data_IF_111848780682
#
_entry.id   IF_111848780682
#
_cell.length_a   1.000
_cell.length_b   1.000
_cell.length_c   1.000
_cell.angle_alpha   90.00
_cell.angle_beta   90.00
_cell.angle_gamma   90.00
#
_symmetry.space_group_name_H-M   'P 1'
#
loop_
_entity.id
_entity.type
_entity.pdbx_description
1 polymer ?
#
# COMPACT_ATOMS: atom_id res chain seq x y z
N UNK A 1 99.11 32.82 5.75
CA UNK A 1 97.88 33.45 5.85
C UNK A 1 96.79 33.25 4.53
N UNK A 2 95.99 32.66 4.36
CA UNK A 2 94.49 32.98 4.52
C UNK A 2 93.88 33.92 3.86
N UNK A 3 93.41 33.44 2.87
CA UNK A 3 92.59 32.37 2.76
C UNK A 3 91.71 32.65 1.27
N UNK A 4 90.99 31.29 0.98
CA UNK A 4 90.11 30.83 -0.20
C UNK A 4 89.02 32.03 -0.41
N UNK A 5 88.13 32.41 -1.27
CA UNK A 5 87.60 31.59 -1.92
C UNK A 5 87.14 31.91 -3.35
N UNK A 6 87.46 30.86 -4.12
CA UNK A 6 86.38 30.87 -5.69
C UNK A 6 85.44 30.93 -5.80
N UNK A 7 84.55 32.01 -6.61
CA UNK A 7 83.31 31.90 -7.02
C UNK A 7 82.82 31.91 -8.72
N UNK A 8 82.78 30.53 -9.36
CA UNK A 8 82.49 30.89 -10.83
C UNK A 8 80.47 31.26 -10.24
N UNK A 9 80.52 31.68 -11.04
CA UNK A 9 78.59 32.26 -11.62
C UNK A 9 78.16 31.54 -13.45
N UNK A 10 77.75 30.13 -13.02
CA UNK A 10 77.61 29.62 -14.25
C UNK A 10 76.10 30.05 -14.63
N UNK A 11 76.12 30.35 -15.85
CA UNK A 11 74.86 30.67 -16.51
C UNK A 11 73.98 29.83 -16.04
N UNK A 12 72.26 30.23 -15.74
CA UNK A 12 71.38 29.13 -15.42
C UNK A 12 70.27 29.84 -16.52
N UNK A 13 70.18 28.39 -17.43
CA UNK A 13 68.80 28.82 -18.21
C UNK A 13 68.13 27.95 -17.80
N UNK A 14 66.91 28.61 -17.49
CA UNK A 14 65.40 28.08 -17.20
C UNK A 14 65.02 27.46 -18.10
N UNK A 15 65.00 26.00 -18.33
CA UNK A 15 64.07 26.01 -19.45
C UNK A 15 63.29 24.86 -18.83
N UNK A 16 62.06 26.24 -18.91
CA UNK A 16 60.57 25.89 -18.67
C UNK A 16 60.00 24.51 -19.24
N UNK A 17 59.73 23.68 -18.30
CA UNK A 17 59.12 22.23 -18.70
C UNK A 17 57.88 22.49 -18.26
N UNK A 18 57.05 22.95 -19.81
CA UNK A 18 55.69 23.21 -19.31
C UNK A 18 55.26 21.44 -19.41
N UNK A 19 54.21 21.32 -18.63
CA UNK A 19 54.23 20.42 -18.55
C UNK A 19 52.55 20.17 -18.93
N UNK A 20 51.69 20.18 -20.16
CA UNK A 20 50.47 20.17 -20.37
C UNK A 20 49.97 18.81 -19.72
N UNK A 21 48.88 19.25 -18.81
CA UNK A 21 48.30 18.08 -17.96
C UNK A 21 47.23 18.85 -19.19
N UNK A 22 46.48 17.76 -20.14
CA UNK A 22 45.34 17.28 -21.23
C UNK A 22 45.12 16.47 -20.40
N UNK A 23 43.69 17.34 -20.06
CA UNK A 23 42.48 17.10 -19.24
C UNK A 23 41.74 15.95 -20.55
N UNK A 24 42.19 14.59 -20.87
CA UNK A 24 41.65 14.00 -21.42
C UNK A 24 39.74 13.58 -20.65
N UNK A 25 38.62 14.07 -21.32
CA UNK A 25 37.55 13.29 -21.10
C UNK A 25 37.64 12.22 -21.18
N UNK A 26 37.62 11.64 -19.79
CA UNK A 26 37.25 10.16 -19.61
C UNK A 26 35.71 10.12 -20.25
N UNK A 27 35.93 9.70 -21.59
CA UNK A 27 34.71 8.80 -22.32
C UNK A 27 34.43 7.22 -21.37
N UNK A 28 34.05 7.56 -20.64
CA UNK A 28 33.34 6.17 -19.75
C UNK A 28 32.40 5.73 -20.45
N UNK A 29 32.21 4.63 -21.13
CA UNK A 29 31.20 4.08 -22.21
C UNK A 29 29.95 4.97 -21.34
N UNK A 30 29.24 5.11 -21.82
CA UNK A 30 27.57 5.14 -21.68
C UNK A 30 27.21 3.91 -21.90
N UNK A 31 26.86 3.27 -20.82
CA UNK A 31 26.22 2.05 -20.96
C UNK A 31 25.00 1.92 -21.28
N UNK A 32 24.99 1.69 -22.32
CA UNK A 32 23.39 2.24 -22.88
C UNK A 32 22.27 0.51 -22.54
N UNK A 33 21.68 1.42 -21.11
CA UNK A 33 21.11 0.60 -20.80
C UNK A 33 19.43 0.46 -21.49
N UNK A 34 19.40 -0.38 -22.13
CA UNK A 34 17.64 -0.74 -22.95
C UNK A 34 16.37 -0.02 -22.20
N UNK A 35 15.26 0.78 -23.36
CA UNK A 35 14.54 1.47 -22.57
C UNK A 35 13.25 -0.09 -21.75
N UNK A 36 13.28 0.31 -20.71
CA UNK A 36 12.39 -0.79 -19.80
C UNK A 36 11.26 -1.26 -20.26
N UNK A 37 10.90 -1.98 -20.60
CA UNK A 37 9.67 -3.06 -21.44
C UNK A 37 8.27 -1.98 -20.90
N UNK A 38 7.46 -1.42 -21.69
CA UNK A 38 6.24 -0.81 -21.03
C UNK A 38 5.42 -2.19 -20.42
N UNK A 39 4.73 -1.89 -19.24
CA UNK A 39 3.29 -2.96 -19.36
C UNK A 39 1.85 -2.62 -18.75
N UNK A 40 1.40 -3.31 -18.89
CA UNK A 40 -0.03 -2.78 -18.75
C UNK A 40 -0.68 -3.79 -17.62
N UNK A 41 -1.83 -3.27 -16.91
CA UNK A 41 -2.58 -3.81 -15.99
C UNK A 41 -3.58 -4.81 -16.66
N UNK A 42 -3.49 -6.06 -16.77
CA UNK A 42 -4.49 -6.58 -17.09
C UNK A 42 -5.71 -6.65 -16.02
N UNK A 43 -6.83 -6.18 -16.26
CA UNK A 43 -8.08 -5.96 -15.15
C UNK A 43 -9.17 -7.20 -16.15
N UNK A 44 -9.52 -7.95 -15.10
CA UNK A 44 -10.76 -8.47 -16.14
C UNK A 44 -11.96 -7.83 -16.29
N UNK A 45 -12.45 -8.04 -17.42
CA UNK A 45 -13.55 -7.34 -17.54
C UNK A 45 -15.22 -7.13 -16.70
N UNK A 46 -15.07 -7.43 -15.68
CA UNK A 46 -15.89 -7.27 -14.44
C UNK A 46 -15.30 -6.09 -13.93
N UNK A 47 -14.41 -5.82 -13.82
CA UNK A 47 -13.27 -4.78 -13.21
C UNK A 47 -13.71 -3.32 -14.30
N UNK A 48 -13.92 -2.04 -12.96
CA UNK A 48 -13.45 -0.91 -14.19
C UNK A 48 -12.60 -0.70 -14.52
N UNK A 49 -12.26 0.10 -15.56
CA UNK A 49 -11.22 0.36 -16.61
C UNK A 49 -10.38 0.86 -15.41
N UNK A 50 -9.08 0.77 -15.19
CA UNK A 50 -7.53 2.17 -14.09
C UNK A 50 -7.62 2.73 -15.40
N UNK A 51 -7.36 3.91 -14.82
CA UNK A 51 -6.60 5.00 -16.04
C UNK A 51 -5.04 5.04 -15.99
N UNK A 52 -4.81 4.89 -17.35
CA UNK A 52 -2.76 5.13 -17.30
C UNK A 52 -2.45 6.22 -16.04
N UNK A 53 -1.15 6.08 -15.47
CA UNK A 53 -0.38 6.83 -14.67
C UNK A 53 0.53 7.32 -15.39
N UNK A 54 0.59 9.28 -16.04
CA UNK A 54 1.41 9.42 -17.17
C UNK A 54 3.24 9.90 -16.29
N UNK A 55 2.63 9.98 -14.72
CA UNK A 55 3.52 10.26 -13.68
C UNK A 55 4.75 9.34 -13.10
N UNK A 56 4.17 8.33 -13.52
CA UNK A 56 4.68 6.33 -12.84
C UNK A 56 4.33 5.75 -13.90
N UNK A 57 4.52 5.35 -15.26
CA UNK A 57 4.27 4.37 -16.30
C UNK A 57 4.66 2.85 -15.84
N UNK A 58 4.10 2.08 -16.13
CA UNK A 58 4.12 0.53 -15.54
C UNK A 58 4.74 0.19 -16.80
N UNK A 59 6.28 -0.71 -16.06
CA UNK A 59 7.22 -1.29 -16.79
C UNK A 59 7.36 -2.46 -16.59
N UNK A 60 7.77 -3.61 -16.97
CA UNK A 60 7.82 -4.71 -16.58
C UNK A 60 9.26 -5.18 -15.08
N UNK A 61 10.14 -4.30 -15.40
CA UNK A 61 11.29 -4.42 -14.50
C UNK A 61 10.92 -3.33 -13.45
N UNK A 62 9.78 -2.06 -13.70
CA UNK A 62 9.72 -1.17 -12.34
C UNK A 62 9.17 -2.12 -11.78
N UNK A 63 7.69 -2.94 -12.20
CA UNK A 63 7.21 -3.73 -11.22
C UNK A 63 7.65 -5.12 -10.83
N UNK A 64 8.92 -5.61 -11.18
CA UNK A 64 9.76 -6.29 -10.72
C UNK A 64 10.67 -5.80 -9.82
N UNK A 65 11.57 -4.49 -9.85
CA UNK A 65 12.04 -4.03 -9.04
C UNK A 65 11.02 -3.19 -7.49
N UNK A 66 10.17 -3.06 -7.67
CA UNK A 66 8.93 -2.82 -7.07
C UNK A 66 8.67 -4.35 -6.14
N UNK A 67 8.58 -5.43 -6.30
CA UNK A 67 8.17 -6.52 -5.97
C UNK A 67 9.53 -6.62 -5.21
N UNK A 68 10.95 -6.70 -5.71
CA UNK A 68 12.02 -7.05 -4.57
C UNK A 68 12.34 -6.22 -3.70
N UNK A 69 12.15 -4.88 -3.55
CA UNK A 69 11.76 -3.98 -2.66
C UNK A 69 10.94 -4.47 -1.58
N UNK A 70 9.68 -4.50 -2.33
CA UNK A 70 8.48 -5.11 -0.98
C UNK A 70 8.77 -6.31 0.05
N UNK A 71 9.72 -6.82 -0.46
CA UNK A 71 10.33 -8.67 0.42
C UNK A 71 11.55 -8.26 1.03
N UNK A 72 12.32 -6.86 0.85
CA UNK A 72 13.62 -6.54 1.05
C UNK A 72 13.54 -6.18 2.33
N UNK A 73 14.06 -6.55 3.32
CA UNK A 73 14.40 -6.13 4.91
C UNK A 73 15.55 -4.87 5.14
N UNK A 74 16.34 -4.46 3.88
CA UNK A 74 16.94 -3.57 3.91
C UNK A 74 16.21 -1.92 4.14
N UNK A 75 14.60 -2.07 3.78
CA UNK A 75 13.63 -1.17 3.66
C UNK A 75 13.60 -0.54 5.06
N UNK A 76 13.66 -0.93 6.27
CA UNK A 76 13.72 -0.96 7.29
C UNK A 76 14.86 -0.46 7.90
N UNK A 77 15.32 0.76 8.81
CA UNK A 77 16.21 1.16 9.61
C UNK A 77 16.76 0.43 10.51
N UNK A 78 16.23 -0.87 10.75
CA UNK A 78 17.13 -2.07 11.43
C UNK A 78 17.38 -3.63 10.78
N UNK A 79 17.14 -3.23 9.13
CA UNK A 79 17.36 -4.12 8.02
C UNK A 79 16.76 -5.57 8.51
N UNK A 80 15.45 -5.00 9.22
CA UNK A 80 14.82 -6.97 9.49
C UNK A 80 13.78 -6.66 9.17
N UNK A 81 12.98 -5.80 8.61
CA UNK A 81 11.23 -5.59 8.63
C UNK A 81 11.25 -5.25 6.76
N UNK A 82 10.43 -5.89 5.96
CA UNK A 82 9.88 -5.69 4.37
C UNK A 82 8.50 -5.05 4.49
N UNK A 83 8.10 -4.46 3.74
CA UNK A 83 6.49 -4.39 3.49
C UNK A 83 5.22 -5.58 3.67
N UNK A 84 6.64 -6.94 3.19
CA UNK A 84 5.48 -7.75 3.41
C UNK A 84 5.50 -8.64 5.34
N UNK A 85 6.21 -8.03 6.03
CA UNK A 85 5.88 -8.15 7.31
C UNK A 85 4.83 -7.87 7.84
N UNK A 86 4.30 -7.45 7.45
CA UNK A 86 2.77 -6.29 7.65
C UNK A 86 1.74 -6.89 6.68
N UNK A 87 2.46 -6.66 5.70
CA UNK A 87 1.16 -7.78 4.48
C UNK A 87 1.51 -8.58 4.01
N UNK A 88 1.13 -9.39 4.01
CA UNK A 88 1.16 -11.02 4.00
C UNK A 88 0.67 -11.71 2.78
N UNK A 89 1.07 -12.02 1.59
CA UNK A 89 0.62 -12.57 1.01
C UNK A 89 -0.82 -13.89 1.16
N UNK A 90 -0.35 -14.59 1.92
CA UNK A 90 -1.24 -15.69 1.97
C UNK A 90 -2.43 -15.43 2.62
N UNK A 91 -2.60 -14.19 3.35
CA UNK A 91 -3.79 -13.10 4.00
C UNK A 91 -4.34 -12.40 3.45
N UNK A 92 -3.94 -12.13 2.11
CA UNK A 92 -4.52 -10.85 1.01
C UNK A 92 -3.76 -9.87 1.43
N UNK A 93 -2.37 -9.79 1.54
CA UNK A 93 -1.57 -8.65 2.21
C UNK A 93 -2.00 -7.50 3.30
N UNK A 94 -2.43 -8.37 4.59
CA UNK A 94 -2.58 -8.37 5.96
C UNK A 94 -1.87 -8.51 6.88
N UNK A 95 -2.09 -8.67 8.23
CA UNK A 95 -0.82 -9.37 8.81
C UNK A 95 -1.91 -10.09 10.15
N UNK A 96 -3.11 -10.52 10.29
CA UNK A 96 -3.98 -11.12 10.98
C UNK A 96 -3.98 -10.24 12.50
N UNK A 97 -3.16 -9.33 12.85
CA UNK A 97 -3.30 -8.99 14.18
C UNK A 97 -4.10 -7.67 14.68
N UNK A 98 -4.54 -7.19 15.67
CA UNK A 98 -5.46 -6.23 15.56
C UNK A 98 -4.53 -4.98 15.38
N UNK A 99 -3.44 -4.90 16.44
CA UNK A 99 -2.66 -3.73 16.35
C UNK A 99 -1.03 -4.31 16.07
N UNK A 100 -0.46 -4.50 15.21
CA UNK A 100 0.73 -5.18 15.35
C UNK A 100 2.17 -4.14 15.72
N UNK A 101 3.12 -5.09 16.76
CA UNK A 101 3.91 -4.57 17.48
C UNK A 101 5.49 -4.95 16.17
N UNK A 102 4.76 -5.62 15.81
CA UNK A 102 6.82 -6.26 15.23
C UNK A 102 7.24 -4.88 14.15
N UNK A 103 6.90 -3.49 14.21
CA UNK A 103 8.22 -2.62 13.55
C UNK A 103 9.20 -2.59 14.65
N UNK A 104 9.73 -1.28 14.08
CA UNK A 104 11.57 -0.95 14.94
C UNK A 104 11.14 -1.02 16.31
N UNK A 105 10.06 -0.05 16.63
CA UNK A 105 10.60 0.60 18.38
C UNK A 105 9.80 -0.79 19.00
N UNK A 106 8.99 -1.55 18.67
CA UNK A 106 8.44 -2.78 19.00
C UNK A 106 7.22 -2.71 20.08
N UNK A 107 6.31 -1.16 19.46
CA UNK A 107 5.34 -0.78 20.16
C UNK A 107 3.57 -1.15 19.17
N UNK A 108 2.75 -1.44 19.70
CA UNK A 108 1.42 -1.61 18.89
C UNK A 108 1.37 -0.51 17.96
N UNK A 109 0.86 -0.63 16.87
CA UNK A 109 0.51 0.57 16.15
C UNK A 109 -0.57 0.88 16.42
N UNK A 110 -1.05 2.15 16.46
CA UNK A 110 -2.68 2.86 16.20
C UNK A 110 -3.65 2.18 15.27
N UNK A 111 -3.84 1.55 14.73
CA UNK A 111 -4.14 0.81 13.51
C UNK A 111 -3.95 -0.02 13.21
N UNK A 112 -4.97 -1.21 12.61
CA UNK A 112 -5.22 -2.40 12.16
C UNK A 112 -4.89 -1.96 10.82
N UNK A 113 -3.58 -2.82 10.11
CA UNK A 113 -2.68 -3.20 8.83
C UNK A 113 -4.08 -3.15 7.26
N UNK A 114 -4.07 -1.95 6.84
CA UNK A 114 -5.31 -2.01 5.55
C UNK A 114 -4.49 -3.13 5.14
N UNK A 115 -5.07 -3.69 4.02
CA UNK A 115 -5.04 -4.04 3.04
C UNK A 115 -4.90 -3.66 1.80
N UNK A 116 -3.72 -4.50 0.92
CA UNK A 116 -3.00 -4.13 -0.53
C UNK A 116 -3.29 -3.92 -1.81
N UNK A 117 -4.97 -5.21 -1.62
CA UNK A 117 -5.63 -5.79 -2.96
C UNK A 117 -6.10 -4.51 -3.46
N UNK A 118 -6.12 -4.33 -4.80
CA UNK A 118 -7.23 -3.56 -6.02
C UNK A 118 -6.92 -1.80 -5.28
N UNK A 119 -5.68 -1.53 -4.98
CA UNK A 119 -5.76 -0.26 -4.66
C UNK A 119 -5.57 0.81 -6.03
N UNK A 120 -5.24 0.19 -7.21
CA UNK A 120 -5.54 0.79 -8.49
C UNK A 120 -6.37 1.57 -8.64
N UNK A 121 -7.53 1.59 -8.23
CA UNK A 121 -9.14 2.02 -8.14
C UNK A 121 -9.38 2.91 -6.76
N UNK A 122 -8.50 3.02 -5.81
CA UNK A 122 -8.86 3.97 -4.78
C UNK A 122 -7.90 5.42 -4.57
N UNK A 123 -8.82 5.85 -5.35
CA UNK A 123 -8.39 7.23 -6.12
C UNK A 123 -9.07 8.69 -4.80
N UNK A 124 -9.37 8.48 -3.91
CA UNK A 124 -10.07 9.15 -3.15
C UNK A 124 -9.44 9.35 -1.69
N UNK A 125 -8.08 8.35 -1.76
CA UNK A 125 -7.20 8.23 -0.18
C UNK A 125 -6.74 7.10 -0.50
N UNK A 126 -5.81 7.36 0.49
CA UNK A 126 -5.08 5.60 0.63
C UNK A 126 -4.95 5.55 2.54
N UNK A 127 -4.70 5.16 3.36
CA UNK A 127 -5.32 5.06 4.43
C UNK A 127 -6.35 4.49 5.23
N UNK A 128 -6.64 4.33 6.59
CA UNK A 128 -7.92 4.68 7.24
C UNK A 128 -8.84 5.78 6.79
N UNK A 129 -8.17 6.81 7.27
CA UNK A 129 -8.80 8.33 6.96
C UNK A 129 -8.30 9.03 5.30
N UNK A 130 -7.53 8.70 4.36
CA UNK A 130 -7.56 9.15 3.12
C UNK A 130 -6.24 10.30 3.37
N UNK A 131 -5.44 9.82 4.55
CA UNK A 131 -4.39 11.01 4.59
C UNK A 131 -3.39 11.11 3.23
N UNK A 132 -2.98 10.24 2.65
CA UNK A 132 -2.14 10.25 1.61
C UNK A 132 -3.24 9.68 -0.06
N UNK A 133 -2.88 10.66 -0.74
CA UNK A 133 -3.60 11.00 -2.14
C UNK A 133 -3.05 9.57 -3.29
N UNK A 134 -1.83 9.17 -3.11
CA UNK A 134 -1.31 7.79 -3.88
C UNK A 134 -0.75 6.82 -3.73
N UNK A 135 -0.60 6.04 -4.05
CA UNK A 135 0.85 4.79 -3.55
C UNK A 135 2.45 5.10 -3.19
N UNK A 136 2.36 6.26 -4.05
CA UNK A 136 3.59 7.01 -4.18
C UNK A 136 4.09 7.24 -2.43
N UNK A 137 3.48 8.43 -2.44
CA UNK A 137 3.30 8.84 -0.81
C UNK A 137 2.95 8.36 0.33
N UNK A 138 2.09 7.22 -0.10
CA UNK A 138 1.33 6.24 0.81
C UNK A 138 2.97 5.52 1.71
N UNK A 139 3.56 5.30 0.62
CA UNK A 139 4.69 4.26 1.55
C UNK A 139 5.84 5.32 1.90
N UNK A 140 5.83 6.50 1.81
CA UNK A 140 6.48 7.35 2.84
C UNK A 140 6.44 7.28 4.39
N UNK A 141 5.29 7.45 4.23
CA UNK A 141 4.81 6.90 6.01
C UNK A 141 5.08 5.50 6.80
N UNK A 142 4.74 4.65 6.33
CA UNK A 142 5.35 3.13 6.93
C UNK A 142 6.99 3.53 6.93
N UNK A 143 7.53 3.83 5.68
CA UNK A 143 8.83 3.71 5.72
C UNK A 143 10.14 4.60 6.63
N UNK A 144 9.32 5.77 6.78
CA UNK A 144 9.82 7.15 7.91
C UNK A 144 9.33 6.48 9.31
N UNK A 145 7.61 5.95 9.33
CA UNK A 145 7.08 6.03 10.82
C UNK A 145 8.20 5.07 11.81
N UNK A 146 8.19 5.67 12.81
CA UNK A 146 9.64 5.35 14.32
C UNK A 146 9.06 3.72 14.66
N UNK A 147 7.12 3.60 14.56
CA UNK A 147 6.93 2.12 14.82
C UNK A 147 6.34 1.61 14.11
N UNK A 148 7.22 1.31 12.83
CA UNK A 148 7.21 1.07 11.68
C UNK A 148 8.63 0.27 10.98
N UNK A 149 8.76 0.85 10.31
CA UNK A 149 10.02 0.77 9.49
C UNK A 149 11.13 1.37 10.01
N UNK A 150 11.21 3.16 10.71
CA UNK A 150 12.08 4.22 10.72
C UNK A 150 13.59 3.88 9.91
N UNK A 151 12.81 4.40 8.80
CA UNK A 151 14.47 4.45 7.87
C UNK A 151 14.45 5.64 7.61
N UNK A 152 15.72 5.97 7.38
CA UNK A 152 15.94 7.12 7.06
C UNK A 152 16.60 7.21 5.77
N UNK A 153 15.91 8.45 5.04
CA UNK A 153 15.62 8.22 3.49
C UNK A 153 17.09 8.49 2.73
N UNK A 154 17.90 9.09 3.45
CA UNK A 154 19.13 9.53 3.19
C UNK A 154 20.02 7.85 3.22
N UNK A 155 20.19 7.44 4.46
CA UNK A 155 20.39 5.88 4.46
C UNK A 155 20.36 4.86 3.84
N UNK A 156 18.94 4.86 3.48
CA UNK A 156 18.44 4.11 2.26
C UNK A 156 19.10 4.07 1.44
N UNK A 157 19.34 5.54 0.66
CA UNK A 157 19.40 5.57 -0.43
C UNK A 157 20.91 5.34 -0.57
N UNK A 158 21.83 5.71 -0.17
CA UNK A 158 23.35 4.82 0.64
C UNK A 158 23.05 3.19 0.77
N UNK A 159 22.52 2.28 1.14
CA UNK A 159 21.88 1.39 1.41
C UNK A 159 22.03 0.36 0.17
N UNK A 160 20.77 0.96 -0.68
CA UNK A 160 20.61 0.50 -1.89
C UNK A 160 21.47 1.19 -3.04
N UNK A 161 22.46 2.20 -3.20
CA UNK A 161 23.62 2.51 -4.12
C UNK A 161 24.76 1.31 -3.71
N UNK A 162 24.82 1.00 -2.38
CA UNK A 162 25.96 0.00 -2.03
C UNK A 162 25.99 -1.67 -2.58
N UNK A 163 24.43 -2.09 -3.44
CA UNK A 163 24.36 -3.00 -3.82
C UNK A 163 24.55 -2.58 -5.41
N UNK A 164 25.37 -3.63 -5.97
CA UNK A 164 25.03 -3.68 -7.70
C UNK A 164 23.99 -3.80 -8.69
N UNK A 165 23.49 -5.02 -8.01
CA UNK A 165 22.14 -5.54 -8.24
C UNK A 165 21.23 -3.99 -8.45
N UNK A 166 21.08 -3.33 -7.23
CA UNK A 166 19.71 -2.39 -7.16
C UNK A 166 20.22 -1.40 -7.88
N UNK A 167 21.64 -0.88 -8.06
CA UNK A 167 22.48 0.17 -9.02
C UNK A 167 21.48 -0.39 -10.77
N UNK A 168 22.06 -1.20 -11.05
CA UNK A 168 21.44 -1.76 -12.75
C UNK A 168 19.92 -2.16 -12.40
N UNK A 169 19.16 -2.26 -11.45
CA UNK A 169 18.00 -2.21 -12.03
C UNK A 169 17.02 -0.67 -11.75
N UNK A 170 17.39 -0.17 -10.67
CA UNK A 170 17.17 1.34 -11.27
C UNK A 170 17.41 2.30 -12.18
N UNK A 171 18.97 1.71 -12.85
CA UNK A 171 19.57 2.78 -13.91
C UNK A 171 18.14 2.11 -14.61
N UNK A 172 17.95 1.02 -14.93
CA UNK A 172 17.14 0.43 -15.77
C UNK A 172 16.21 0.85 -16.01
N UNK A 173 15.29 1.40 -14.70
CA UNK A 173 13.65 1.57 -14.64
C UNK A 173 13.86 3.16 -14.42
N UNK A 174 14.84 3.58 -14.10
CA UNK A 174 14.37 5.60 -13.96
C UNK A 174 15.84 6.08 -14.87
N UNK A 175 16.74 5.84 -15.53
CA UNK A 175 17.68 6.24 -15.84
C UNK A 175 18.34 7.27 -15.22
N UNK A 176 18.43 7.03 -13.63
CA UNK A 176 19.35 7.96 -13.12
C UNK A 176 19.53 7.14 -12.09
N UNK A 177 20.89 7.54 -11.06
CA UNK A 177 21.37 6.91 -10.06
C UNK A 177 19.80 7.19 -8.77
N UNK A 178 19.96 6.07 -7.50
CA UNK A 178 18.88 5.66 -6.74
C UNK A 178 18.46 7.31 -6.03
N UNK A 179 17.64 7.30 -6.30
CA UNK A 179 16.32 8.46 -5.31
C UNK A 179 15.79 7.39 -4.23
N UNK A 180 15.31 8.19 -3.39
CA UNK A 180 13.85 7.63 -2.64
C UNK A 180 12.45 7.81 -3.25
N UNK A 181 12.87 8.72 -4.46
CA UNK A 181 11.27 8.95 -4.54
C UNK A 181 11.27 7.98 -5.89
N UNK A 182 12.43 7.09 -6.56
CA UNK A 182 12.28 6.10 -7.05
C UNK A 182 11.81 4.96 -6.76
N UNK A 183 12.37 4.95 -5.44
CA UNK A 183 12.01 3.53 -4.62
C UNK A 183 10.65 3.85 -4.45
N UNK A 184 9.93 4.94 -4.02
CA UNK A 184 8.29 4.98 -3.91
C UNK A 184 7.72 5.25 -4.90
N UNK A 185 8.03 5.40 -6.17
CA UNK A 185 7.65 4.38 -7.21
C UNK A 185 7.72 3.43 -8.07
N UNK A 186 8.75 2.37 -7.78
CA UNK A 186 9.34 1.45 -8.19
C UNK A 186 7.91 0.11 -7.18
N UNK A 187 7.84 0.90 -5.46
CA UNK A 187 6.92 0.10 -4.48
C UNK A 187 5.41 0.34 -5.84
N UNK A 188 4.90 1.45 -5.58
CA UNK A 188 3.92 1.61 -6.28
C UNK A 188 3.60 1.15 -7.52
N UNK A 189 4.30 0.95 -8.17
CA UNK A 189 3.93 0.00 -9.56
C UNK A 189 4.06 -1.22 -9.34
N UNK A 190 4.40 -1.87 -8.30
CA UNK A 190 4.48 -3.56 -7.98
C UNK A 190 2.62 -2.91 -7.07
N UNK A 191 2.45 -2.15 -6.66
CA UNK A 191 1.16 -2.19 -5.87
C UNK A 191 0.07 -2.46 -6.42
N UNK A 192 -0.22 -1.22 -8.04
CA UNK A 192 -0.81 -1.31 -8.71
C UNK A 192 -1.40 -2.67 -9.11
N UNK A 193 -0.25 -4.04 -9.12
CA UNK A 193 -0.56 -4.87 -9.73
C UNK A 193 -1.45 -6.30 -8.97
N UNK A 194 -1.52 -5.76 -7.79
CA UNK A 194 -1.84 -6.36 -6.48
C UNK A 194 -3.35 -6.38 -6.81
N UNK A 195 -4.09 -7.28 -8.09
CA UNK A 195 -5.26 -6.98 -8.25
C UNK A 195 -5.91 -8.27 -8.02
N UNK A 196 -6.87 -8.21 -7.51
CA UNK A 196 -7.49 -9.69 -6.59
C UNK A 196 -9.15 -9.52 -7.56
N UNK A 197 -9.66 -10.64 -8.19
CA UNK A 197 -10.42 -10.37 -9.45
C UNK A 197 -10.63 -12.08 -9.70
N UNK A 198 -10.14 -13.31 -9.09
CA UNK A 198 -10.32 -14.77 -9.45
C UNK A 198 -11.13 -15.37 -8.67
N UNK A 199 -11.50 -14.65 -7.40
CA UNK A 199 -12.89 -15.47 -6.67
C UNK A 199 -13.67 -15.87 -7.15
N UNK A 200 -14.73 -16.80 -6.53
CA UNK A 200 -15.58 -18.18 -7.30
C UNK A 200 -16.61 -16.67 -7.34
N UNK A 201 -17.16 -15.35 -6.83
CA UNK A 201 -18.25 -14.44 -7.48
C UNK A 201 -17.28 -14.15 -8.45
N UNK A 202 -16.12 -13.65 -8.95
CA UNK A 202 -15.63 -13.24 -9.91
C UNK A 202 -15.69 -14.11 -11.13
N UNK A 203 -15.82 -15.58 -10.88
CA UNK A 203 -15.71 -16.14 -11.85
C UNK A 203 -17.66 -16.82 -12.34
N UNK A 204 -18.18 -16.01 -11.67
CA UNK A 204 -19.94 -16.31 -11.69
C UNK A 204 -20.28 -15.21 -12.22
N UNK A 205 -19.79 -14.29 -12.29
CA UNK A 205 -20.25 -12.91 -13.21
C UNK A 205 -19.56 -12.96 -14.45
N UNK A 206 -18.24 -13.15 -14.85
CA UNK A 206 -17.67 -13.69 -15.79
C UNK A 206 -18.35 -14.21 -16.35
N UNK A 207 -19.35 -15.09 -16.21
CA UNK A 207 -19.91 -16.67 -16.43
C UNK A 207 -19.11 -17.77 -16.75
N UNK A 208 -17.85 -17.33 -16.38
CA UNK A 208 -17.15 -18.44 -16.78
C UNK A 208 -17.49 -19.98 -16.63
N UNK A 209 -17.08 -21.04 -17.85
CA UNK A 209 -17.89 -22.58 -17.80
C UNK A 209 -17.55 -23.18 -16.05
N UNK A 210 -18.67 -23.24 -16.11
CA UNK A 210 -18.51 -24.53 -14.73
C UNK A 210 -18.27 -23.83 -13.16
N UNK A 211 -18.17 -22.27 -13.54
CA UNK A 211 -18.48 -21.01 -12.21
C UNK A 211 -20.03 -21.10 -11.60
N UNK A 212 -20.09 -21.31 -10.37
CA UNK A 212 -21.33 -21.24 -9.80
C UNK A 212 -21.57 -20.78 -8.31
N UNK A 213 -22.38 -20.37 -8.02
CA UNK A 213 -22.61 -19.97 -6.39
C UNK A 213 -24.07 -20.35 -5.95
N UNK A 214 -23.84 -21.29 -4.84
CA UNK A 214 -24.90 -22.26 -3.93
C UNK A 214 -26.69 -20.75 -3.94
N UNK A 215 -27.27 -21.28 -3.51
CA UNK A 215 -28.49 -20.56 -3.09
C UNK A 215 -28.44 -19.61 -2.14
N UNK A 216 -27.74 -20.52 -0.84
CA UNK A 216 -27.27 -19.42 0.06
C UNK A 216 -26.32 -18.39 -0.19
N UNK A 217 -25.24 -18.11 -0.99
CA UNK A 217 -24.44 -17.46 -2.01
C UNK A 217 -25.46 -16.84 -2.46
N UNK A 218 -26.08 -17.13 -3.34
CA UNK A 218 -26.75 -16.27 -4.08
C UNK A 218 -27.81 -15.05 -2.90
N UNK A 219 -28.56 -16.03 -2.02
CA UNK A 219 -29.12 -14.85 -1.16
C UNK A 219 -28.28 -13.92 -0.22
N UNK A 220 -27.12 -13.89 -0.12
CA UNK A 220 -26.24 -13.33 0.45
C UNK A 220 -25.83 -12.09 -0.17
N UNK A 221 -25.65 -12.45 -1.34
CA UNK A 221 -25.16 -11.42 -2.22
C UNK A 221 -26.22 -10.45 -2.84
N UNK A 222 -27.68 -10.90 -2.93
CA UNK A 222 -29.06 -9.83 -2.57
C UNK A 222 -28.81 -9.39 -1.55
N UNK A 223 -28.61 -10.39 -0.23
CA UNK A 223 -28.62 -9.02 0.89
C UNK A 223 -27.10 -8.28 1.28
N UNK A 224 -26.21 -8.31 0.98
CA UNK A 224 -25.14 -7.19 0.95
C UNK A 224 -25.59 -6.33 -0.22
N UNK A 225 -25.71 -6.83 -1.38
CA UNK A 225 -26.92 -5.16 -2.36
C UNK A 225 -27.48 -4.52 -1.28
N UNK A 226 -28.73 -5.49 -0.77
CA UNK A 226 -29.52 -4.40 -0.29
C UNK A 226 -29.66 -3.60 1.04
N UNK A 227 -28.63 -4.45 1.78
CA UNK A 227 -28.65 -3.79 3.47
C UNK A 227 -27.35 -3.53 3.24
N UNK A 228 -26.20 -3.40 3.08
CA UNK A 228 -24.66 -2.92 2.69
C UNK A 228 -24.44 -2.29 1.59
N UNK A 229 -25.55 -2.05 0.26
CA UNK A 229 -24.91 -1.83 -0.97
C UNK A 229 -24.82 -0.14 -0.99
N UNK A 230 -25.16 0.47 0.25
CA UNK A 230 -24.94 2.09 0.46
C UNK A 230 -23.74 2.59 0.44
N UNK A 231 -23.02 1.57 0.81
CA UNK A 231 -21.09 1.93 0.94
C UNK A 231 -20.41 0.47 0.02
N UNK A 232 -20.43 -0.59 0.62
CA UNK A 232 -20.17 -1.97 -0.60
C UNK A 232 -20.44 -1.83 -1.47
N UNK A 233 -20.33 -0.97 -2.21
CA UNK A 233 -20.69 -0.48 -4.37
C UNK A 233 -19.96 -1.54 -5.35
N UNK A 234 -20.54 -2.03 -6.32
CA UNK A 234 -20.05 -2.08 -7.55
C UNK A 234 -19.49 -3.56 -6.98
N UNK A 235 -18.33 -3.48 -8.35
CA UNK A 235 -17.83 -4.84 -8.45
C UNK A 235 -16.24 -5.00 -7.34
N UNK A 236 -16.00 -4.11 -6.75
CA UNK A 236 -14.60 -3.57 -5.99
C UNK A 236 -15.43 -3.91 -4.42
N UNK A 237 -16.88 -3.21 -3.84
CA UNK A 237 -17.69 -3.61 -2.80
C UNK A 237 -16.73 -2.43 -2.08
N UNK A 238 -16.96 -1.51 -2.57
CA UNK A 238 -16.24 -0.36 -1.68
C UNK A 238 -16.47 0.87 -2.65
N UNK A 239 -16.96 1.66 -2.29
CA UNK A 239 -17.53 2.75 -2.54
C UNK A 239 -16.51 3.79 -3.31
N UNK A 240 -15.52 3.69 -2.04
CA UNK A 240 -13.79 4.56 -2.09
C UNK A 240 -14.39 5.54 -0.55
N UNK A 241 -15.36 6.07 -0.08
CA UNK A 241 -16.13 6.88 0.31
C UNK A 241 -15.70 6.74 2.03
N UNK A 242 -15.77 8.03 2.73
CA UNK A 242 -15.59 7.92 4.25
C UNK A 242 -17.14 8.03 5.11
N UNK A 243 -17.16 7.44 6.11
CA UNK A 243 -18.32 6.85 6.72
C UNK A 243 -18.38 6.87 8.36
N UNK A 244 -18.93 7.24 9.24
CA UNK A 244 -19.06 7.08 10.21
C UNK A 244 -19.42 5.72 10.82
N UNK A 245 -19.27 4.68 10.85
CA UNK A 245 -20.21 3.55 10.79
C UNK A 245 -20.60 3.05 12.32
N UNK A 246 -20.62 4.75 13.53
CA UNK A 246 -21.00 4.39 14.81
C UNK A 246 -20.12 3.02 15.67
N UNK A 247 -19.23 3.00 15.23
CA UNK A 247 -18.68 2.12 16.60
C UNK A 247 -17.81 2.66 17.37
N UNK A 248 -17.60 4.45 17.09
CA UNK A 248 -17.26 5.08 18.72
C UNK A 248 -18.09 6.40 18.87
N UNK A 249 -18.67 6.36 19.77
CA UNK A 249 -19.54 7.75 20.33
C UNK A 249 -18.43 9.02 20.31
N UNK A 250 -17.29 9.32 20.80
CA UNK A 250 -16.77 10.29 21.19
C UNK A 250 -15.12 9.84 20.14
N UNK A 251 -14.28 11.44 20.45
CA UNK A 251 -13.36 10.85 19.24
C UNK A 251 -12.20 12.32 19.57
N UNK A 252 -11.35 11.57 20.69
CA UNK A 252 -10.61 12.36 21.68
C UNK A 252 -9.30 13.07 20.24
N UNK A 253 -8.67 13.91 21.20
CA UNK A 253 -7.50 14.61 20.01
C UNK A 253 -6.07 13.78 20.86
N UNK A 254 -6.17 12.98 21.14
CA UNK A 254 -4.89 11.77 21.41
C UNK A 254 -4.25 11.44 20.26
N UNK A 255 -2.86 11.10 20.44
CA UNK A 255 -2.45 10.44 19.36
C UNK A 255 -2.46 11.15 17.85
N UNK A 256 -2.40 12.39 18.05
CA UNK A 256 -2.12 13.06 16.85
C UNK A 256 -3.72 13.38 16.08
N UNK A 257 -5.05 12.78 16.79
CA UNK A 257 -6.18 13.26 16.32
C UNK A 257 -6.72 11.83 15.64
N UNK A 258 -5.79 10.38 16.09
CA UNK A 258 -5.98 9.44 14.99
C UNK A 258 -7.43 8.91 15.02
N UNK A 259 -8.62 9.02 16.27
CA UNK A 259 -9.21 8.42 16.80
C UNK A 259 -10.33 9.85 15.85
N UNK A 260 -9.89 10.87 15.28
CA UNK A 260 -11.31 11.56 15.03
C UNK A 260 -11.29 11.28 13.27
N UNK A 261 -10.44 10.57 12.59
CA UNK A 261 -10.65 9.95 11.40
C UNK A 261 -10.03 10.74 10.42
N UNK A 262 -11.41 10.87 9.57
CA UNK A 262 -11.02 11.89 8.09
C UNK A 262 -10.84 13.10 8.81
N UNK A 263 -11.55 13.72 9.88
CA UNK A 263 -11.43 14.78 10.24
C UNK A 263 -9.76 15.80 10.28
N UNK A 264 -9.16 14.49 10.40
CA UNK A 264 -7.71 15.30 10.80
C UNK A 264 -6.49 15.03 9.75
N UNK A 265 -7.64 14.89 8.26
CA UNK A 265 -7.30 15.30 7.16
C UNK A 265 -7.73 16.44 6.23
N UNK A 266 -9.20 16.59 6.91
CA UNK A 266 -10.25 17.47 5.99
C UNK A 266 -10.16 18.75 6.88
N UNK A 267 -10.08 18.71 8.02
CA UNK A 267 -10.53 19.89 9.05
C UNK A 267 -12.03 20.15 8.90
N UNK A 268 -12.77 19.48 8.16
CA UNK A 268 -14.47 19.86 7.85
C UNK A 268 -15.14 18.46 9.78
N UNK A 269 -15.39 18.90 10.10
CA UNK A 269 -16.74 18.94 11.88
C UNK A 269 -17.64 17.61 11.16
N UNK A 270 -17.94 17.76 9.95
CA UNK A 270 -18.76 16.29 9.41
C UNK A 270 -18.43 15.62 9.24
N UNK A 271 -16.90 15.36 9.12
CA UNK A 271 -15.78 14.24 8.70
C UNK A 271 -15.57 13.55 10.12
N UNK A 272 -15.91 13.74 11.58
CA UNK A 272 -15.33 13.29 12.50
C UNK A 272 -15.97 11.86 12.54
N UNK A 273 -14.57 11.02 12.69
CA UNK A 273 -15.05 9.61 13.34
C UNK A 273 -15.40 8.80 11.77
N UNK A 274 -15.10 9.67 11.09
CA UNK A 274 -15.13 9.23 9.04
C UNK A 274 -14.07 7.99 8.90
N UNK A 275 -14.25 6.77 8.42
CA UNK A 275 -13.31 6.21 7.78
C UNK A 275 -13.72 5.62 6.52
N UNK A 276 -12.32 5.74 5.73
CA UNK A 276 -12.65 5.21 4.16
C UNK A 276 -13.63 3.75 4.22
N UNK A 277 -14.56 3.36 3.60
CA UNK A 277 -14.84 1.90 2.96
C UNK A 277 -13.77 0.78 2.74
N UNK A 278 -13.82 0.07 3.11
CA UNK A 278 -12.93 -0.99 3.39
C UNK A 278 -13.63 -1.80 2.30
N UNK A 279 -12.79 -2.67 0.98
CA UNK A 279 -13.44 -3.48 0.13
C UNK A 279 -13.46 -4.38 0.79
N UNK A 280 -15.28 -5.17 0.48
CA UNK A 280 -15.24 -6.47 1.18
C UNK A 280 -14.95 -7.91 0.37
N UNK A 281 -13.79 -7.68 -0.69
CA UNK A 281 -13.41 -8.88 -1.08
C UNK A 281 -12.02 -9.19 -0.79
N UNK A 282 -12.05 -10.68 -0.56
CA UNK A 282 -10.69 -11.11 0.64
C UNK A 282 -11.23 -11.18 2.00
N UNK A 283 -12.37 -10.32 2.12
CA UNK A 283 -12.58 -10.49 4.20
C UNK A 283 -12.87 -11.26 4.94
N UNK A 284 -12.88 -12.56 4.30
CA UNK A 284 -13.19 -13.95 5.24
C UNK A 284 -11.25 -13.89 5.35
N UNK A 285 -10.27 -13.64 4.89
CA UNK A 285 -9.23 -13.76 5.32
C UNK A 285 -8.21 -12.42 6.36
N UNK A 286 -9.05 -11.75 6.15
CA UNK A 286 -8.59 -10.70 6.80
C UNK A 286 -8.82 -9.97 8.13
N UNK A 287 -9.17 -10.74 8.90
CA UNK A 287 -9.50 -10.69 10.28
C UNK A 287 -7.89 -10.52 11.09
N UNK A 288 -8.13 -9.43 12.15
CA UNK A 288 -9.66 -8.88 12.94
C UNK A 288 -10.09 -7.71 11.73
N UNK A 289 -10.89 -7.31 11.97
CA UNK A 289 -11.69 -6.34 11.64
C UNK A 289 -12.05 -4.93 11.98
N UNK A 290 -12.19 -4.02 11.43
CA UNK A 290 -12.44 -2.23 11.23
C UNK A 290 -10.87 -1.80 11.39
N UNK A 291 -10.55 -0.43 11.74
CA UNK A 291 -9.83 0.07 11.92
C UNK A 291 -8.64 0.28 12.94
N UNK A 292 -9.29 -0.83 13.95
CA UNK A 292 -7.94 -1.09 14.92
C UNK A 292 -8.10 -2.26 15.39
N UNK A 293 -9.03 -2.98 14.46
CA UNK A 293 -8.81 -4.59 14.66
C UNK A 293 -9.59 -5.13 15.80
N UNK A 294 -10.66 -4.32 16.65
CA UNK A 294 -11.15 -4.52 17.56
C UNK A 294 -12.73 -6.22 17.53
N UNK A 295 -12.43 -5.92 16.29
CA UNK A 295 -13.56 -7.13 16.00
C UNK A 295 -12.72 -8.05 15.50
N UNK A 296 -12.94 -9.38 15.95
CA UNK A 296 -12.28 -10.80 15.71
C UNK A 296 -12.76 -11.97 14.80
N UNK A 297 -13.54 -11.48 14.66
CA UNK A 297 -14.48 -12.51 13.59
C UNK A 297 -16.16 -11.71 12.83
N UNK A 298 -16.16 -11.82 11.42
CA UNK A 298 -17.57 -11.37 11.20
C UNK A 298 -18.75 -11.10 12.27
N UNK A 299 -19.11 -12.07 12.68
CA UNK A 299 -20.32 -12.68 13.80
C UNK A 299 -20.42 -11.52 14.35
N UNK A 300 -19.05 -10.66 15.20
CA UNK A 300 -19.03 -9.42 15.78
C UNK A 300 -19.32 -8.29 14.73
N UNK A 301 -18.85 -8.22 13.58
CA UNK A 301 -18.71 -7.06 12.92
C UNK A 301 -20.61 -6.80 12.39
N UNK A 302 -21.03 -8.62 11.93
CA UNK A 302 -22.63 -8.36 11.97
C UNK A 302 -23.75 -7.57 13.28
N UNK A 303 -23.03 -8.51 14.36
CA UNK A 303 -23.90 -7.87 15.56
C UNK A 303 -23.81 -6.11 16.09
N UNK A 304 -22.57 -5.85 15.50
CA UNK A 304 -22.05 -4.14 15.37
C UNK A 304 -23.50 -3.19 14.36
N UNK A 305 -23.42 -3.39 13.19
CA UNK A 305 -24.03 -3.75 12.44
C UNK A 305 -25.68 -3.85 12.88
N UNK A 306 -25.96 -4.90 12.93
CA UNK A 306 -27.33 -5.02 13.53
C UNK A 306 -27.85 -4.40 14.96
N UNK A 307 -27.07 -4.62 16.13
CA UNK A 307 -27.40 -3.63 17.38
C UNK A 307 -26.39 -2.45 18.36
N UNK A 308 -25.19 -2.73 17.48
CA UNK A 308 -23.84 -2.07 18.36
C UNK A 308 -23.78 -0.92 18.00
N UNK A 309 -24.52 -0.14 16.92
CA UNK A 309 -24.29 1.02 16.32
C UNK A 309 -24.41 2.39 17.13
N UNK A 310 -22.92 2.83 17.68
CA UNK A 310 -23.64 4.21 18.45
C UNK A 310 -24.24 5.30 18.22
N UNK A 311 -24.69 5.94 18.40
CA UNK A 311 -24.75 7.52 18.01
C UNK A 311 -23.66 8.60 18.01
N UNK A 312 -23.38 9.35 17.46
CA UNK A 312 -22.76 10.41 17.65
C UNK A 312 -23.45 11.35 16.28
N UNK A 313 -22.89 12.38 16.23
CA UNK A 313 -23.41 13.70 15.35
C UNK A 313 -23.01 13.56 14.12
N UNK A 314 -22.15 12.49 13.42
CA UNK A 314 -21.69 12.02 12.40
C UNK A 314 -21.84 10.78 11.71
N UNK A 315 -22.50 10.22 12.53
CA UNK A 315 -22.95 8.97 12.10
C UNK A 315 -23.82 8.52 10.64
N UNK A 316 -23.10 7.87 10.14
CA UNK A 316 -24.28 7.80 9.01
C UNK A 316 -25.73 7.57 8.44
N UNK A 317 -26.29 8.31 7.73
CA UNK A 317 -27.41 8.80 7.55
C UNK A 317 -28.09 6.75 6.76
N UNK A 318 -27.47 6.43 5.99
CA UNK A 318 -27.70 4.93 5.82
C UNK A 318 -27.76 3.74 7.04
N UNK A 319 -27.13 4.28 8.13
CA UNK A 319 -27.29 3.64 9.26
C UNK A 319 -28.75 3.44 10.38
N UNK A 320 -29.30 4.54 9.94
CA UNK A 320 -30.91 4.92 10.38
C UNK A 320 -31.99 3.81 9.53
N UNK A 321 -32.67 3.29 9.77
CA UNK A 321 -34.07 2.98 9.62
C UNK A 321 -34.99 3.92 9.67
N UNK A 322 -36.27 3.52 8.79
CA UNK A 322 -36.81 5.03 8.73
C UNK A 322 -38.17 4.64 9.80
N UNK A 323 -37.86 4.17 10.93
CA UNK A 323 -38.15 4.44 12.23
C UNK A 323 -37.38 5.58 12.84
N UNK A 324 -36.09 5.62 12.59
CA UNK A 324 -35.22 6.78 13.12
C UNK A 324 -34.05 5.91 14.19
N UNK A 325 -34.45 4.46 14.65
CA UNK A 325 -33.70 3.50 14.96
C UNK A 325 -32.12 3.52 14.39
N UNK A 326 -31.29 3.39 14.96
CA UNK A 326 -29.69 3.06 14.79
C UNK A 326 -30.01 1.77 14.44
N UNK A 327 -29.33 0.75 13.75
CA UNK A 327 -29.01 -0.79 12.99
C UNK A 327 -29.75 -1.38 11.44
N UNK A 328 -29.19 -1.96 10.97
CA UNK A 328 -29.52 -2.99 10.03
C UNK A 328 -30.11 -4.07 10.36
N UNK A 329 -31.13 -4.10 10.25
CA UNK A 329 -32.18 -5.94 10.82
C UNK A 329 -31.46 -6.33 10.22
N UNK A 330 -30.92 -7.70 10.59
CA UNK A 330 -30.22 -8.80 10.04
C UNK A 330 -31.18 -9.66 11.21
N UNK A 331 -31.76 -11.09 10.35
CA UNK A 331 -31.82 -12.19 11.29
C UNK A 331 -30.50 -13.62 11.13
N UNK A 332 -30.70 -13.95 12.27
CA UNK A 332 -29.44 -15.26 12.09
C UNK A 332 -29.06 -15.88 10.76
N UNK A 333 -30.87 -16.43 10.29
CA UNK A 333 -30.58 -16.73 8.74
C UNK A 333 -29.88 -15.94 7.40
N UNK A 334 -30.28 -14.93 7.28
CA UNK A 334 -29.64 -13.32 6.85
C UNK A 334 -27.89 -13.22 7.58
N UNK A 335 -27.80 -13.33 8.42
CA UNK A 335 -26.26 -13.59 8.87
C UNK A 335 -25.60 -14.69 7.88
N UNK A 336 -25.53 -15.40 7.99
CA UNK A 336 -25.47 -16.93 7.43
C UNK A 336 -25.44 -17.02 6.12
N UNK A 337 -26.62 -16.03 5.72
CA UNK A 337 -25.93 -16.05 3.74
C UNK A 337 -25.77 -14.84 3.29
N UNK A 338 -25.40 -13.98 4.31
CA UNK A 338 -24.10 -12.81 4.30
C UNK A 338 -23.02 -13.18 4.26
N UNK A 339 -22.63 -13.98 5.61
CA UNK A 339 -21.47 -14.52 5.68
C UNK A 339 -20.85 -16.22 4.55
N UNK A 340 -22.06 -16.13 3.74
CA UNK A 340 -21.71 -17.66 2.43
C UNK A 340 -21.22 -16.93 1.45
N UNK A 341 -21.99 -15.79 1.12
CA UNK A 341 -21.68 -14.74 0.28
C UNK A 341 -20.48 -14.32 0.37
N UNK A 342 -19.82 -13.59 1.08
CA UNK A 342 -18.70 -13.19 1.49
C UNK A 342 -17.68 -14.32 2.03
N UNK A 343 -17.14 -15.14 1.71
CA UNK A 343 -16.56 -16.52 1.28
C UNK A 343 -16.57 -16.78 0.05
N UNK A 344 -17.46 -16.16 -0.50
CA UNK A 344 -17.42 -16.33 -2.11
C UNK A 344 -16.58 -15.25 -3.12
N UNK A 345 -16.18 -14.11 -2.02
CA UNK A 345 -15.45 -12.99 -2.79
C UNK A 345 -13.78 -13.41 -2.08
N UNK A 346 -13.47 -14.67 -1.58
CA UNK A 346 -12.21 -15.06 -1.15
C UNK A 346 -11.62 -15.35 -2.87
N UNK A 347 -10.39 -14.87 -2.89
CA UNK A 347 -9.33 -15.39 -3.91
C UNK A 347 -8.17 -16.03 -3.59
N UNK A 348 -8.18 -17.16 -4.00
CA UNK A 348 -7.18 -17.80 -3.78
C UNK A 348 -6.18 -17.97 -4.55
N UNK A 349 -6.09 -17.81 -5.66
CA UNK A 349 -5.53 -17.29 -6.97
C UNK A 349 -4.78 -16.28 -6.46
N UNK A 350 -5.47 -15.13 -6.39
CA UNK A 350 -4.42 -14.25 -5.97
C UNK A 350 -3.79 -14.13 -4.49
N UNK A 351 -4.07 -15.13 -3.48
CA UNK A 351 -2.94 -15.42 -2.29
C UNK A 351 -1.98 -16.07 -2.55
N UNK A 352 -2.08 -16.74 -3.59
CA UNK A 352 -0.96 -17.66 -4.51
C UNK A 352 -0.20 -17.58 -5.23
N UNK A 353 -0.50 -16.64 -5.79
CA UNK A 353 0.32 -15.71 -7.28
C UNK A 353 1.63 -15.90 -6.63
N UNK A 354 2.14 -16.93 -7.59
CA UNK A 354 3.66 -16.39 -7.74
C UNK A 354 4.40 -15.22 -8.35
N UNK A 355 3.61 -14.02 -9.00
CA UNK A 355 3.79 -12.87 -9.34
C UNK A 355 3.89 -12.04 -8.07
N UNK A 356 2.91 -12.09 -7.20
CA UNK A 356 3.52 -11.62 -6.05
C UNK A 356 3.86 -11.91 -5.19
N UNK A 357 4.54 -13.21 -4.99
CA UNK A 357 5.57 -13.70 -4.00
C UNK A 357 7.23 -13.45 -3.46
N UNK A 358 7.17 -13.36 -2.52
CA UNK A 358 8.84 -13.23 -2.24
C UNK A 358 9.59 -13.69 -3.69
N UNK A 359 10.55 -12.61 -3.86
CA UNK A 359 11.66 -13.50 -5.33
C UNK A 359 12.82 -14.11 -5.23
N UNK A 360 13.13 -14.02 -3.45
CA UNK A 360 14.12 -14.18 -2.98
C UNK A 360 14.11 -15.98 -2.63
#
# INVERSE_FOLDING_TARGET
>A
MNGKYAVLHLSALMLLSGTVISCKKDHRPVENFPAPTPARLEVPGNLPKVADDADNPLSAEGIELGRILFYDARLSGNNKLSCASCHRQDIAFSDATALTSIGVSAKPLHRHTPTLFNLAWAKSGLFWDGGSKNLESQALGPLTSEDEMHQDLYELERELKAVPDYVKRFKLVFNREITSTDVLKALAQFQRTLISAGSRYDLYIRKVPGATLSSQELQGLALVHAKCGSCHQGELFTDYSYHNNGIDAIFPDDLEGIYQGRYRVSFDLADMGKFKTPSLRNVMLTAPYMHDGRFINLDQVLDHYRSGITYSATVDRALYQNDGNLGIPISQAEKAAIKAFLSALTDDAFTKNKKFSNPN
#
